data_IF_662225116701
#
_entry.id   IF_662225116701
#
_cell.length_a   1.000
_cell.length_b   1.000
_cell.length_c   1.000
_cell.angle_alpha   90.00
_cell.angle_beta   90.00
_cell.angle_gamma   90.00
#
_symmetry.space_group_name_H-M   'P 1'
#
loop_
_entity.id
_entity.type
_entity.pdbx_description
1 polymer ?
#
# COMPACT_ATOMS: atom_id res chain seq x y z
N UNK A 1 -9.39 28.81 6.82
CA UNK A 1 -8.61 29.50 5.61
C UNK A 1 -7.33 29.72 5.67
N UNK A 2 -6.60 30.20 4.49
CA UNK A 2 -5.36 30.48 4.54
C UNK A 2 -4.87 31.93 5.15
N UNK A 3 -5.93 32.76 5.11
CA UNK A 3 -5.96 34.03 5.72
C UNK A 3 -6.21 34.07 6.96
N UNK A 4 -7.09 32.81 7.78
CA UNK A 4 -6.97 32.36 9.76
C UNK A 4 -6.03 31.97 9.94
N UNK A 5 -4.89 31.32 9.11
CA UNK A 5 -3.77 30.72 9.38
C UNK A 5 -2.72 32.04 9.56
N UNK A 6 -2.92 32.84 8.32
CA UNK A 6 -1.93 33.81 8.29
C UNK A 6 -2.26 35.00 9.84
N UNK A 7 -3.45 34.87 10.07
CA UNK A 7 -3.62 36.02 11.16
C UNK A 7 -3.05 35.31 12.27
N UNK A 8 -3.22 34.08 12.23
CA UNK A 8 -2.83 32.97 13.90
C UNK A 8 -1.49 33.35 13.73
N UNK A 9 -0.70 32.95 12.90
CA UNK A 9 0.84 33.23 12.70
C UNK A 9 1.08 34.87 13.01
N UNK A 10 0.56 35.51 12.86
CA UNK A 10 0.36 37.32 12.94
C UNK A 10 0.14 37.49 14.14
N UNK A 11 -0.70 37.06 14.93
CA UNK A 11 -1.22 36.87 16.33
C UNK A 11 0.17 36.62 17.23
N UNK A 12 0.28 34.76 17.42
CA UNK A 12 1.23 34.03 17.47
C UNK A 12 2.36 35.01 17.79
N UNK A 13 3.01 35.85 16.77
CA UNK A 13 4.40 36.08 16.32
C UNK A 13 4.59 37.93 17.16
N UNK A 14 3.45 38.13 17.57
CA UNK A 14 3.81 39.68 18.28
C UNK A 14 3.07 39.33 19.41
N UNK A 15 2.39 38.36 19.82
CA UNK A 15 1.85 38.44 21.39
C UNK A 15 2.79 37.57 22.10
N UNK A 16 2.93 36.64 21.61
CA UNK A 16 3.80 35.55 22.09
C UNK A 16 5.19 35.16 21.52
N UNK A 17 6.34 36.33 21.04
CA UNK A 17 7.35 36.12 20.43
C UNK A 17 8.32 34.90 21.04
N UNK A 18 8.45 34.75 21.90
CA UNK A 18 8.79 33.76 22.76
C UNK A 18 7.84 32.18 22.92
N UNK A 19 7.59 32.03 22.49
CA UNK A 19 5.68 31.09 22.79
C UNK A 19 5.14 31.09 23.73
N UNK A 20 4.41 30.20 23.41
CA UNK A 20 2.67 30.27 23.95
C UNK A 20 2.75 29.59 25.35
N UNK A 21 2.42 29.72 26.83
CA UNK A 21 2.61 28.72 28.04
C UNK A 21 1.26 28.76 28.60
N UNK A 22 1.21 27.59 29.78
CA UNK A 22 0.03 27.11 30.10
C UNK A 22 -0.59 28.30 30.13
N UNK A 23 0.17 29.27 31.32
CA UNK A 23 -0.73 30.80 31.97
C UNK A 23 -0.96 31.45 30.93
N UNK A 24 -0.43 31.83 29.40
CA UNK A 24 -0.91 32.63 28.24
C UNK A 24 -2.27 31.73 27.76
N UNK A 25 -2.41 30.73 27.71
CA UNK A 25 -3.62 29.86 27.47
C UNK A 25 -4.88 29.97 28.52
N UNK A 26 -4.48 30.29 29.76
CA UNK A 26 -5.53 30.57 31.28
C UNK A 26 -6.37 31.96 30.70
N UNK A 27 -5.10 32.85 30.51
CA UNK A 27 -5.56 34.44 30.06
C UNK A 27 -5.74 35.19 28.44
N UNK A 28 -5.75 33.96 27.36
CA UNK A 28 -5.82 34.39 26.00
C UNK A 28 -7.23 35.39 26.19
N UNK A 29 -8.07 35.19 26.89
CA UNK A 29 -8.78 36.44 26.63
C UNK A 29 -8.55 37.50 26.55
N UNK A 30 -7.67 37.85 27.67
CA UNK A 30 -7.06 38.96 28.14
C UNK A 30 -6.00 39.74 27.54
N UNK A 31 -5.56 38.95 26.47
CA UNK A 31 -4.21 39.21 25.65
C UNK A 31 -4.75 39.71 24.21
N UNK A 32 -5.72 38.50 23.94
CA UNK A 32 -6.40 38.61 22.53
C UNK A 32 -7.55 38.91 22.51
N UNK A 33 -7.94 40.44 21.68
CA UNK A 33 -9.44 40.40 21.56
C UNK A 33 -9.89 40.00 20.04
N UNK A 34 -10.31 38.50 20.59
CA UNK A 34 -10.91 38.02 19.15
C UNK A 34 -12.26 38.55 18.73
N UNK A 35 -12.76 39.36 18.79
CA UNK A 35 -14.28 40.17 17.99
C UNK A 35 -13.39 41.16 17.53
N UNK A 36 -12.22 41.97 17.80
CA UNK A 36 -11.49 42.59 16.77
C UNK A 36 -10.57 42.27 15.63
N UNK A 37 -10.60 41.18 16.31
CA UNK A 37 -9.33 40.21 15.19
C UNK A 37 -10.15 39.50 14.06
N UNK A 38 -12.12 39.30 14.38
CA UNK A 38 -12.37 38.59 13.36
C UNK A 38 -12.52 37.16 13.10
N UNK A 39 -11.94 36.57 14.56
CA UNK A 39 -11.80 35.04 14.83
C UNK A 39 -12.57 34.39 16.07
N UNK A 40 -12.87 33.62 16.01
CA UNK A 40 -13.23 32.98 16.98
C UNK A 40 -12.35 32.32 17.98
N UNK A 41 -12.46 32.34 19.18
CA UNK A 41 -11.26 31.88 20.55
C UNK A 41 -11.00 30.20 20.23
N UNK A 42 -12.29 29.50 19.80
CA UNK A 42 -12.40 28.23 19.69
C UNK A 42 -11.74 28.19 17.91
N UNK A 43 -12.13 28.86 16.98
CA UNK A 43 -10.88 28.57 16.06
C UNK A 43 -9.81 28.62 16.21
N UNK A 44 -9.10 29.80 16.62
CA UNK A 44 -8.13 29.65 17.10
C UNK A 44 -7.04 29.39 17.70
N UNK A 45 -7.64 28.54 18.84
CA UNK A 45 -6.86 27.68 20.09
C UNK A 45 -7.06 25.81 19.08
N UNK A 46 -8.09 25.67 17.99
CA UNK A 46 -7.48 24.64 16.98
C UNK A 46 -6.83 24.62 16.17
N UNK A 47 -6.67 25.95 15.47
CA UNK A 47 -5.56 25.86 14.76
C UNK A 47 -4.50 26.24 15.65
N UNK A 48 -4.08 26.55 16.81
CA UNK A 48 -2.69 26.40 17.47
C UNK A 48 -2.58 24.96 17.79
N UNK A 49 -3.96 24.10 18.48
CA UNK A 49 -3.33 22.56 18.25
C UNK A 49 -2.92 21.95 17.38
N UNK A 50 -3.84 22.03 16.01
CA UNK A 50 -3.38 21.81 14.54
C UNK A 50 -2.41 21.49 14.48
N UNK A 51 -1.53 23.59 14.45
CA UNK A 51 -0.07 23.76 13.87
C UNK A 51 0.75 23.21 14.79
N UNK A 52 0.66 22.58 16.19
CA UNK A 52 1.70 21.86 16.97
C UNK A 52 1.96 20.46 16.42
N UNK A 53 1.15 20.29 15.48
CA UNK A 53 1.78 18.67 14.99
C UNK A 53 2.08 19.14 12.96
N UNK A 54 2.63 20.12 12.70
CA UNK A 54 3.12 20.50 11.52
C UNK A 54 4.23 21.30 11.82
N UNK A 55 5.17 20.77 11.84
CA UNK A 55 7.02 20.97 11.85
C UNK A 55 7.10 21.66 10.69
N UNK A 56 6.59 21.75 9.29
CA UNK A 56 7.19 22.48 8.14
C UNK A 56 6.12 22.14 7.02
N UNK A 57 5.69 23.31 6.31
CA UNK A 57 5.11 23.48 5.39
C UNK A 57 6.35 23.94 4.14
N UNK A 58 6.55 22.70 3.03
CA UNK A 58 7.70 22.93 2.31
C UNK A 58 6.59 22.48 0.94
N UNK A 59 7.39 23.37 -0.39
CA UNK A 59 7.02 22.80 -1.81
C UNK A 59 8.60 22.50 -2.20
N UNK A 60 8.38 21.33 -2.49
CA UNK A 60 9.49 20.45 -3.22
C UNK A 60 10.01 20.64 -4.53
N UNK A 61 10.59 20.84 -4.84
CA UNK A 61 11.50 21.49 -5.94
C UNK A 61 11.49 20.56 -7.27
N UNK A 62 11.13 19.34 -6.69
CA UNK A 62 12.15 17.79 -7.45
C UNK A 62 11.62 16.78 -7.79
N UNK A 63 10.39 16.99 -8.42
CA UNK A 63 9.43 15.85 -8.61
C UNK A 63 10.77 15.46 -10.05
N UNK A 64 11.42 14.73 -9.97
CA UNK A 64 12.17 13.80 -11.01
C UNK A 64 11.48 13.26 -11.84
N UNK A 65 11.18 13.81 -12.88
CA UNK A 65 10.76 13.32 -14.64
C UNK A 65 11.11 11.97 -15.03
N UNK A 66 9.81 11.37 -15.41
CA UNK A 66 9.90 10.61 -16.29
C UNK A 66 8.48 9.50 -16.68
N UNK A 67 7.59 10.15 -16.20
CA UNK A 67 6.52 9.72 -16.38
C UNK A 67 5.65 10.63 -17.58
N UNK A 68 4.61 9.98 -18.49
CA UNK A 68 4.04 10.93 -19.19
C UNK A 68 2.54 11.08 -18.07
N UNK A 69 2.58 10.30 -17.83
CA UNK A 69 1.47 10.65 -16.81
C UNK A 69 1.75 10.49 -15.20
N UNK A 70 0.76 10.95 -14.63
CA UNK A 70 0.56 11.53 -12.89
C UNK A 70 -0.22 11.39 -12.22
N UNK A 71 -0.21 10.01 -11.08
CA UNK A 71 -1.66 10.24 -10.07
C UNK A 71 -1.38 11.43 -9.36
N UNK A 72 -1.96 12.11 -8.83
CA UNK A 72 -2.60 12.88 -8.30
C UNK A 72 -3.58 13.43 -6.99
N UNK A 73 -3.27 13.37 -5.55
CA UNK A 73 -4.51 13.66 -4.34
C UNK A 73 -4.30 15.19 -4.47
N UNK A 74 -5.24 15.51 -4.44
CA UNK A 74 -5.59 16.80 -4.19
C UNK A 74 -6.48 16.80 -2.65
N UNK A 75 -6.47 18.31 -2.11
CA UNK A 75 -6.96 18.32 -0.51
C UNK A 75 -8.53 18.56 -1.18
N UNK A 76 -9.58 17.85 -0.48
CA UNK A 76 -11.08 18.28 -0.08
C UNK A 76 -11.51 19.45 -0.42
N UNK A 77 -12.17 20.10 -1.31
CA UNK A 77 -12.50 21.56 -1.41
C UNK A 77 -14.02 21.02 -0.88
N UNK A 78 -14.86 21.94 -1.21
CA UNK A 78 -16.27 22.26 -1.35
C UNK A 78 -16.88 21.43 -2.89
N UNK A 79 -16.06 21.81 -3.95
CA UNK A 79 -16.04 21.59 -5.27
C UNK A 79 -15.38 19.78 -5.60
N UNK A 80 -16.47 19.46 -6.66
CA UNK A 80 -15.90 18.15 -7.01
C UNK A 80 -14.76 18.14 -7.51
N UNK A 81 -13.81 17.65 -7.89
CA UNK A 81 -12.59 17.33 -8.38
C UNK A 81 -12.83 17.66 -9.97
N UNK A 82 -13.73 17.33 -10.88
CA UNK A 82 -14.25 17.74 -11.73
C UNK A 82 -14.43 18.98 -12.35
N UNK A 83 -15.08 19.79 -10.97
CA UNK A 83 -15.14 20.75 -10.99
C UNK A 83 -14.43 21.95 -11.16
N UNK A 84 -13.26 21.14 -9.70
CA UNK A 84 -12.08 21.75 -9.92
C UNK A 84 -11.56 21.92 -11.05
N UNK A 85 -11.04 21.04 -11.57
CA UNK A 85 -10.17 20.66 -13.10
C UNK A 85 -10.54 22.08 -14.02
N UNK A 86 -12.14 21.70 -14.12
CA UNK A 86 -12.77 22.78 -14.81
C UNK A 86 -12.44 24.13 -14.85
N UNK A 87 -12.18 24.79 -13.30
CA UNK A 87 -11.68 25.72 -12.95
C UNK A 87 -10.46 26.06 -13.58
N UNK A 88 -9.68 25.24 -13.21
CA UNK A 88 -8.28 25.47 -14.35
C UNK A 88 -7.57 25.14 -15.41
N UNK A 89 -8.63 25.28 -16.35
CA UNK A 89 -9.23 25.08 -17.84
C UNK A 89 -8.24 23.45 -18.09
N UNK A 90 -8.34 22.48 -16.92
CA UNK A 90 -7.88 21.15 -17.32
C UNK A 90 -9.46 20.31 -17.60
N UNK A 91 -9.10 19.43 -18.77
CA UNK A 91 -10.02 18.84 -19.20
C UNK A 91 -9.50 17.43 -18.67
N UNK A 92 -10.41 16.61 -18.09
CA UNK A 92 -10.25 15.26 -17.91
C UNK A 92 -11.66 14.45 -17.67
N UNK A 93 -11.04 13.42 -18.83
CA UNK A 93 -12.11 12.23 -18.72
C UNK A 93 -12.55 10.96 -16.91
N UNK A 94 -13.99 10.99 -17.31
CA UNK A 94 -13.83 10.08 -15.95
C UNK A 94 -13.38 8.95 -15.25
N UNK A 95 -12.74 8.29 -16.71
CA UNK A 95 -11.80 7.08 -16.56
C UNK A 95 -9.98 7.52 -15.54
N UNK A 96 -10.16 8.63 -15.41
CA UNK A 96 -8.75 9.51 -15.24
C UNK A 96 -9.30 9.94 -13.92
N UNK A 97 -10.57 9.41 -13.27
CA UNK A 97 -10.96 9.89 -11.64
C UNK A 97 -10.75 8.89 -11.00
N UNK A 98 -10.08 8.49 -9.67
CA UNK A 98 -9.75 7.27 -8.83
C UNK A 98 -10.82 7.25 -7.59
N UNK A 99 -10.83 9.13 -6.75
CA UNK A 99 -11.66 9.48 -5.94
C UNK A 99 -11.88 10.31 -6.04
N UNK A 100 -12.75 10.67 -5.15
CA UNK A 100 -13.11 12.16 -5.09
C UNK A 100 -12.27 13.46 -4.62
N UNK A 101 -10.86 12.98 -4.63
CA UNK A 101 -9.65 13.90 -4.59
C UNK A 101 -8.65 12.92 -5.12
N UNK A 102 -8.64 12.24 -5.95
CA UNK A 102 -7.31 11.34 -6.78
C UNK A 102 -8.26 11.63 -7.94
N UNK A 103 -6.79 12.03 -9.03
CA UNK A 103 -6.89 12.01 -10.34
C UNK A 103 -5.45 11.63 -10.98
N UNK A 104 -5.54 10.99 -12.22
CA UNK A 104 -4.71 10.69 -13.34
C UNK A 104 -4.07 11.85 -14.31
N UNK A 105 -3.24 12.38 -14.14
CA UNK A 105 -3.25 13.87 -14.91
C UNK A 105 -1.88 13.78 -15.92
N UNK A 106 -2.07 14.06 -16.98
CA UNK A 106 -0.47 14.15 -17.86
C UNK A 106 0.51 15.42 -17.61
N UNK A 107 1.38 15.68 -17.99
CA UNK A 107 2.27 16.13 -17.72
C UNK A 107 2.13 17.87 -17.89
N UNK A 108 0.93 18.37 -18.88
CA UNK A 108 0.87 19.71 -19.14
C UNK A 108 -0.42 20.24 -18.23
N UNK A 109 -1.09 19.32 -17.86
CA UNK A 109 -2.04 19.19 -16.54
C UNK A 109 -1.61 19.89 -15.40
N UNK A 110 -0.53 19.06 -15.23
CA UNK A 110 0.64 18.95 -13.41
C UNK A 110 0.84 20.32 -13.56
N UNK A 111 1.39 20.89 -14.59
CA UNK A 111 1.97 22.18 -14.81
C UNK A 111 1.17 23.11 -14.49
N UNK A 112 0.02 23.24 -15.13
CA UNK A 112 -0.82 23.89 -14.98
C UNK A 112 -1.27 23.93 -13.41
N UNK A 113 -1.89 22.91 -12.51
CA UNK A 113 -2.08 22.85 -11.21
C UNK A 113 -0.71 23.35 -10.59
N UNK A 114 0.47 23.15 -10.89
CA UNK A 114 1.58 23.65 -10.14
C UNK A 114 1.77 24.92 -10.53
N UNK A 115 1.76 25.71 -11.38
CA UNK A 115 1.74 26.78 -11.70
C UNK A 115 0.67 27.54 -11.14
N UNK A 116 -1.00 27.08 -11.00
CA UNK A 116 -2.31 28.40 -10.70
C UNK A 116 -2.75 27.75 -9.35
N UNK A 117 -2.48 26.63 -8.92
CA UNK A 117 -3.14 25.79 -7.71
C UNK A 117 -2.34 24.80 -6.85
N UNK A 118 -0.94 25.21 -7.00
CA UNK A 118 0.03 24.24 -6.22
C UNK A 118 -0.58 23.60 -4.73
N UNK A 119 -0.74 24.55 -3.84
CA UNK A 119 -1.71 24.50 -2.74
C UNK A 119 -2.64 23.54 -2.78
N UNK A 120 -3.61 22.84 -3.90
CA UNK A 120 -4.16 21.93 -3.81
C UNK A 120 -3.58 20.30 -4.07
N UNK A 121 -2.39 20.35 -4.79
CA UNK A 121 -1.55 19.01 -4.39
C UNK A 121 -1.15 18.78 -3.18
N UNK A 122 -1.86 17.36 -2.68
CA UNK A 122 -1.26 16.79 -1.13
C UNK A 122 -0.36 15.84 -1.60
N UNK A 123 -0.30 15.59 -3.09
CA UNK A 123 0.92 14.08 -3.08
C UNK A 123 0.93 13.79 -4.61
N UNK A 124 1.72 13.51 -5.50
CA UNK A 124 2.00 12.71 -6.63
C UNK A 124 2.99 11.95 -6.21
N UNK A 125 2.63 10.75 -6.90
CA UNK A 125 2.89 9.46 -7.66
C UNK A 125 3.64 8.52 -7.18
N UNK A 126 3.59 7.28 -6.57
CA UNK A 126 4.41 5.69 -6.68
C UNK A 126 4.15 5.06 -6.99
N UNK A 127 4.97 4.33 -8.34
CA UNK A 127 4.66 2.96 -9.32
C UNK A 127 4.83 1.81 -8.56
N UNK A 128 3.56 1.45 -7.83
CA UNK A 128 3.17 -0.07 -7.60
C UNK A 128 3.31 -1.05 -8.43
N UNK A 129 3.96 -0.54 -9.75
CA UNK A 129 3.90 -2.03 -10.80
C UNK A 129 5.18 -2.51 -10.32
N UNK A 130 6.41 -1.61 -10.34
CA UNK A 130 7.33 -2.65 -10.46
C UNK A 130 7.54 -2.81 -8.80
N UNK A 131 7.50 -4.62 -8.99
CA UNK A 131 7.81 -5.44 -8.17
C UNK A 131 9.24 -5.94 -7.99
N UNK A 132 9.97 -5.98 -6.86
CA UNK A 132 11.19 -6.37 -7.00
C UNK A 132 11.64 -7.56 -7.48
N UNK A 133 12.61 -7.88 -8.23
CA UNK A 133 13.09 -8.84 -8.70
C UNK A 133 13.74 -10.13 -7.45
N UNK A 134 12.67 -11.47 -7.93
CA UNK A 134 13.01 -12.10 -6.56
C UNK A 134 13.98 -13.05 -7.06
N UNK A 135 14.84 -13.49 -5.85
CA UNK A 135 15.85 -14.50 -5.85
C UNK A 135 15.03 -15.43 -5.88
N UNK A 136 15.40 -16.50 -6.79
CA UNK A 136 14.87 -18.13 -6.73
C UNK A 136 16.11 -18.59 -6.72
N UNK A 137 15.52 -19.62 -5.53
CA UNK A 137 16.33 -20.88 -6.32
C UNK A 137 16.13 -22.40 -6.64
N UNK A 138 16.88 -23.07 -7.49
CA UNK A 138 15.29 -24.34 -7.76
C UNK A 138 15.91 -25.23 -6.88
N UNK A 139 14.73 -26.14 -6.40
CA UNK A 139 14.84 -27.21 -5.28
C UNK A 139 15.45 -28.21 -6.47
N UNK A 140 16.59 -28.77 -6.19
CA UNK A 140 17.26 -29.83 -6.89
C UNK A 140 16.28 -31.40 -6.14
N UNK A 141 16.13 -31.29 -5.11
CA UNK A 141 15.16 -32.52 -4.77
C UNK A 141 14.27 -33.03 -5.95
N UNK A 142 14.39 -34.56 -5.60
CA UNK A 142 13.42 -34.60 -6.51
C UNK A 142 11.63 -34.41 -5.99
N UNK A 143 10.84 -33.55 -6.98
CA UNK A 143 9.71 -33.04 -6.35
C UNK A 143 8.55 -34.29 -6.20
N UNK A 144 8.59 -34.20 -5.26
CA UNK A 144 7.35 -35.46 -4.83
C UNK A 144 5.57 -35.13 -5.67
N UNK A 145 5.79 -36.18 -5.89
CA UNK A 145 4.10 -35.72 -6.35
C UNK A 145 3.01 -35.42 -5.66
N UNK A 146 2.71 -34.37 -5.61
CA UNK A 146 2.53 -33.75 -4.83
C UNK A 146 0.57 -33.92 -4.60
N UNK A 147 0.20 -34.07 -3.58
CA UNK A 147 -1.56 -34.36 -4.08
C UNK A 147 -2.40 -33.67 -2.58
N UNK A 148 -3.27 -32.80 -3.47
CA UNK A 148 -3.96 -32.28 -2.30
C UNK A 148 -5.91 -32.70 -1.80
N UNK A 149 -6.31 -32.97 -0.70
CA UNK A 149 -8.26 -33.43 -1.02
C UNK A 149 -8.73 -32.49 -1.48
N UNK A 150 -9.85 -32.58 -2.44
CA UNK A 150 -10.18 -31.40 -2.80
C UNK A 150 -10.91 -30.59 -1.97
N UNK A 151 -11.46 -29.50 -2.41
CA UNK A 151 -11.81 -28.37 -1.71
C UNK A 151 -13.33 -28.79 -1.35
N UNK A 152 -13.65 -28.06 0.30
CA UNK A 152 -14.87 -28.14 0.98
C UNK A 152 -15.49 -27.20 1.21
N UNK A 153 -15.79 -26.50 2.18
CA UNK A 153 -16.51 -25.57 2.61
C UNK A 153 -15.24 -24.46 3.50
N UNK A 154 -14.15 -24.69 2.86
CA UNK A 154 -13.09 -24.08 3.83
C UNK A 154 -13.19 -22.04 3.33
N UNK A 155 -12.96 -21.63 4.17
CA UNK A 155 -13.09 -20.15 3.61
C UNK A 155 -12.43 -19.72 2.55
N UNK A 156 -12.68 -18.28 1.83
CA UNK A 156 -12.48 -17.76 0.79
C UNK A 156 -11.56 -17.14 0.70
N UNK A 157 -10.13 -16.88 0.43
CA UNK A 157 -9.40 -15.51 0.72
C UNK A 157 -9.27 -14.78 -0.87
N UNK A 158 -9.43 -13.52 -1.03
CA UNK A 158 -8.80 -12.89 -2.44
C UNK A 158 -7.40 -12.45 -1.97
N UNK A 159 -7.13 -12.99 -3.30
CA UNK A 159 -6.23 -12.43 -3.85
C UNK A 159 -5.78 -11.62 -5.17
N UNK A 160 -5.02 -10.68 -4.98
CA UNK A 160 -5.06 -9.44 -6.14
C UNK A 160 -3.20 -9.18 -5.88
N UNK A 161 -2.77 -10.04 -7.31
CA UNK A 161 -1.59 -10.50 -7.43
C UNK A 161 -0.86 -10.51 -8.80
N UNK A 162 0.01 -10.51 -9.58
CA UNK A 162 0.40 -11.24 -10.91
C UNK A 162 -0.26 -12.13 -11.18
N UNK A 163 -0.66 -12.59 -12.47
CA UNK A 163 -1.31 -13.86 -13.17
C UNK A 163 -1.16 -15.05 -12.02
N UNK A 164 -2.49 -16.01 -12.20
CA UNK A 164 -1.80 -17.56 -11.56
C UNK A 164 -2.26 -18.19 -12.73
N UNK A 165 -1.23 -19.63 -12.33
CA UNK A 165 -0.81 -20.47 -13.36
C UNK A 165 -1.71 -21.65 -13.33
N UNK A 166 -2.76 -21.76 -13.92
CA UNK A 166 -3.38 -22.99 -14.14
C UNK A 166 -2.66 -24.40 -14.65
N UNK A 167 -3.15 -25.52 -13.68
CA UNK A 167 -2.53 -26.68 -13.98
C UNK A 167 -1.62 -27.45 -12.72
N UNK A 168 -1.30 -26.75 -11.85
CA UNK A 168 -0.70 -26.54 -10.56
C UNK A 168 -1.11 -27.48 -9.75
N UNK A 169 -0.61 -28.40 -8.72
CA UNK A 169 -1.88 -29.92 -7.92
C UNK A 169 -2.64 -29.56 -7.34
N UNK A 170 -2.84 -27.89 -6.67
CA UNK A 170 -3.62 -27.40 -6.09
C UNK A 170 -4.59 -26.35 -7.17
N UNK A 171 -4.66 -26.71 -8.31
CA UNK A 171 -5.71 -25.52 -8.69
C UNK A 171 -6.99 -25.98 -8.73
N UNK A 172 -7.66 -27.06 -8.45
CA UNK A 172 -9.25 -27.44 -7.71
C UNK A 172 -9.06 -26.06 -6.74
N UNK A 173 -8.52 -25.62 -6.00
CA UNK A 173 -8.59 -24.56 -4.87
C UNK A 173 -8.67 -23.05 -4.84
N UNK A 174 -8.71 -23.02 -6.20
CA UNK A 174 -8.12 -21.29 -7.06
C UNK A 174 -9.62 -21.18 -8.02
N UNK A 175 -10.05 -20.20 -7.93
CA UNK A 175 -11.10 -19.63 -8.88
C UNK A 175 -10.38 -18.50 -9.44
N UNK A 176 -9.83 -18.13 -10.87
CA UNK A 176 -9.18 -17.07 -10.87
C UNK A 176 -9.46 -16.68 -12.50
N UNK A 177 -8.96 -15.17 -12.20
CA UNK A 177 -9.73 -14.11 -13.18
C UNK A 177 -8.42 -12.89 -13.35
N UNK A 178 -8.03 -12.85 -14.91
CA UNK A 178 -7.37 -11.62 -15.22
C UNK A 178 -8.25 -10.40 -15.28
N UNK A 179 -7.67 -9.73 -14.51
CA UNK A 179 -8.36 -8.05 -14.63
C UNK A 179 -7.45 -6.86 -15.07
N UNK A 180 -7.93 -6.22 -16.08
CA UNK A 180 -7.39 -4.88 -16.51
C UNK A 180 -6.12 -4.93 -17.24
N UNK A 181 -5.36 -6.37 -17.29
CA UNK A 181 -4.48 -6.47 -18.15
C UNK A 181 -4.91 -7.33 -19.28
N UNK A 182 -4.07 -7.50 -20.47
CA UNK A 182 -4.91 -8.98 -21.57
C UNK A 182 -3.50 -9.49 -21.75
N UNK A 183 -4.02 -10.78 -22.32
CA UNK A 183 -3.23 -12.10 -22.39
C UNK A 183 -1.71 -12.01 -23.34
N UNK A 184 -1.67 -10.98 -23.99
CA UNK A 184 -0.96 -10.56 -25.14
C UNK A 184 0.36 -9.86 -24.09
N UNK A 185 -0.06 -9.13 -23.14
CA UNK A 185 0.99 -8.09 -21.95
C UNK A 185 1.07 -9.22 -21.14
N UNK A 186 0.92 -10.47 -21.09
CA UNK A 186 1.44 -11.50 -20.16
C UNK A 186 2.49 -12.60 -20.52
N UNK A 187 3.53 -12.51 -19.86
CA UNK A 187 4.68 -13.18 -20.68
C UNK A 187 4.78 -14.55 -19.28
N UNK A 188 5.54 -15.93 -19.57
CA UNK A 188 5.28 -16.93 -18.76
C UNK A 188 6.25 -16.94 -17.28
N UNK A 189 6.82 -15.65 -17.18
CA UNK A 189 7.93 -15.39 -15.67
C UNK A 189 6.27 -14.55 -14.82
N UNK A 190 5.30 -13.78 -15.52
CA UNK A 190 4.62 -13.28 -14.93
C UNK A 190 3.79 -14.01 -14.23
N UNK A 191 3.50 -15.57 -14.21
CA UNK A 191 2.59 -16.39 -13.52
C UNK A 191 3.25 -16.94 -12.21
N UNK A 192 4.67 -16.68 -11.89
CA UNK A 192 5.00 -17.24 -10.64
C UNK A 192 4.99 -16.69 -9.55
N UNK A 193 4.71 -15.12 -9.28
CA UNK A 193 4.71 -14.60 -8.34
C UNK A 193 3.64 -15.04 -7.69
N UNK A 194 2.44 -14.83 -8.45
CA UNK A 194 0.94 -14.76 -7.82
C UNK A 194 0.63 -16.60 -7.71
N UNK A 195 1.24 -17.37 -8.59
CA UNK A 195 0.99 -18.32 -7.83
C UNK A 195 1.92 -19.12 -6.73
N UNK A 196 2.90 -18.43 -6.80
CA UNK A 196 3.97 -19.07 -5.51
C UNK A 196 3.39 -18.15 -3.98
N UNK A 197 2.60 -16.95 -4.59
CA UNK A 197 1.60 -16.58 -3.34
C UNK A 197 0.34 -17.55 -2.68
N UNK A 198 -0.34 -17.43 -3.96
CA UNK A 198 -1.58 -18.94 -4.15
C UNK A 198 -1.09 -19.87 -3.03
N UNK A 199 0.36 -20.72 -3.44
CA UNK A 199 0.43 -22.21 -3.23
C UNK A 199 0.71 -21.72 -1.38
N UNK A 200 0.82 -20.87 -1.16
CA UNK A 200 0.80 -20.50 0.47
C UNK A 200 -0.38 -20.57 1.16
N UNK A 201 -1.30 -19.96 1.00
CA UNK A 201 -2.47 -19.78 0.91
C UNK A 201 -3.20 -21.44 1.15
N UNK A 202 -3.24 -22.28 -0.39
CA UNK A 202 -3.94 -22.92 -0.67
C UNK A 202 -3.40 -24.53 0.26
N UNK A 203 -2.01 -24.17 0.59
CA UNK A 203 -0.96 -25.84 1.10
C UNK A 203 0.41 -24.98 1.69
N UNK A 204 0.44 -23.99 2.12
CA UNK A 204 1.51 -23.35 3.08
C UNK A 204 2.02 -24.81 4.30
N UNK A 205 0.85 -25.35 4.78
CA UNK A 205 1.43 -26.81 5.89
C UNK A 205 2.22 -27.42 5.33
N UNK A 206 2.23 -27.83 4.17
CA UNK A 206 2.54 -29.25 3.39
C UNK A 206 4.08 -28.67 3.04
N UNK A 207 4.01 -27.72 2.22
CA UNK A 207 5.19 -26.91 1.56
C UNK A 207 5.93 -26.44 2.74
N UNK A 208 5.92 -25.92 3.79
CA UNK A 208 6.42 -25.36 5.05
C UNK A 208 6.37 -26.29 6.31
N UNK A 209 6.37 -27.47 6.09
CA UNK A 209 5.54 -27.99 7.94
C UNK A 209 6.32 -27.82 8.64
N UNK A 210 7.80 -27.05 8.70
CA UNK A 210 8.05 -26.72 10.35
C UNK A 210 7.61 -24.84 10.23
N UNK A 211 6.90 -24.28 9.60
CA UNK A 211 6.53 -23.51 10.09
C UNK A 211 5.13 -23.19 9.61
N UNK A 212 4.07 -24.73 9.92
CA UNK A 212 2.46 -24.96 10.02
C UNK A 212 1.95 -24.25 11.15
N UNK A 213 1.59 -23.31 11.31
CA UNK A 213 0.30 -22.46 12.09
C UNK A 213 -0.44 -23.28 12.38
N UNK A 214 -1.30 -23.91 11.96
CA UNK A 214 -2.50 -25.33 12.28
C UNK A 214 -3.59 -24.49 11.65
N UNK A 215 -4.02 -23.55 10.97
CA UNK A 215 -4.72 -22.84 10.19
C UNK A 215 -5.30 -23.91 9.34
N UNK A 216 -4.45 -24.85 8.77
CA UNK A 216 -4.69 -25.37 7.18
C UNK A 216 -5.05 -24.78 6.29
N UNK A 217 -6.20 -25.14 5.31
CA UNK A 217 -5.82 -24.81 3.72
C UNK A 217 -7.32 -23.92 3.31
N UNK A 218 -7.06 -22.66 2.76
CA UNK A 218 -8.07 -21.93 2.61
C UNK A 218 -8.54 -22.46 0.31
N UNK A 219 -9.54 -21.76 0.50
CA UNK A 219 -9.76 -21.63 -0.95
C UNK A 219 -9.67 -20.04 -1.30
N UNK A 220 -8.94 -20.17 -2.79
CA UNK A 220 -8.60 -18.90 -3.27
C UNK A 220 -9.13 -18.22 -4.45
N UNK A 221 -9.64 -16.92 -4.19
CA UNK A 221 -10.37 -16.05 -5.62
C UNK A 221 -9.36 -15.09 -5.93
N UNK A 222 -8.31 -15.94 -7.15
CA UNK A 222 -7.25 -14.86 -7.61
C UNK A 222 -6.98 -13.85 -8.82
N UNK A 223 -6.68 -12.74 -8.66
CA UNK A 223 -7.06 -12.26 -9.47
C UNK A 223 -6.11 -11.36 -10.13
N UNK A 224 -5.76 -11.37 -11.30
CA UNK A 224 -4.01 -10.85 -11.75
C UNK A 224 -4.14 -9.70 -12.19
N UNK A 225 -3.73 -8.62 -11.78
CA UNK A 225 -3.99 -7.21 -12.14
C UNK A 225 -2.68 -6.61 -12.87
N UNK A 226 -1.37 -7.24 -12.64
CA UNK A 226 -0.15 -7.34 -13.03
C UNK A 226 0.73 -8.06 -13.43
N UNK A 227 1.62 -7.32 -14.59
CA UNK A 227 2.53 -8.15 -14.94
C UNK A 227 4.06 -7.22 -14.72
N UNK A 228 5.34 -8.15 -15.08
CA UNK A 228 6.49 -7.52 -15.28
C UNK A 228 6.77 -6.17 -16.06
N UNK A 229 6.17 -6.17 -17.23
CA UNK A 229 5.85 -5.23 -18.03
C UNK A 229 5.75 -3.99 -16.99
N UNK A 230 5.84 -2.35 -17.43
CA UNK A 230 5.56 -1.24 -16.91
C UNK A 230 4.14 -1.34 -16.97
N UNK A 231 3.26 -0.99 -15.94
CA UNK A 231 2.23 -1.02 -15.58
C UNK A 231 1.83 0.44 -14.83
N UNK A 232 0.77 0.59 -14.89
CA UNK A 232 0.18 1.94 -14.26
C UNK A 232 -0.41 1.45 -13.19
N UNK A 233 0.14 1.98 -11.70
CA UNK A 233 -0.40 1.80 -10.34
C UNK A 233 -1.62 2.34 -10.34
N UNK A 234 -2.01 3.32 -11.38
CA UNK A 234 -3.46 3.60 -11.41
C UNK A 234 -4.57 2.46 -11.66
N UNK A 235 -4.36 1.59 -12.72
CA UNK A 235 -4.58 0.62 -13.11
C UNK A 235 -5.21 0.14 -12.42
N UNK A 236 -4.01 -0.75 -11.68
CA UNK A 236 -3.80 -1.60 -10.27
C UNK A 236 -4.90 -0.85 -9.59
N UNK A 237 -5.31 -0.08 -9.25
CA UNK A 237 -6.22 0.32 -7.99
C UNK A 237 -7.57 0.65 -8.61
N UNK A 238 -7.63 0.62 -9.53
CA UNK A 238 -8.67 0.91 -10.30
C UNK A 238 -9.72 -0.69 -10.64
N UNK A 239 -8.77 -1.27 -11.05
CA UNK A 239 -9.05 -2.77 -10.88
C UNK A 239 -9.16 -3.45 -9.25
N UNK A 240 -8.50 -3.13 -8.39
CA UNK A 240 -8.58 -3.80 -6.93
C UNK A 240 -10.28 -2.93 -6.69
N UNK A 241 -10.54 -1.73 -6.83
CA UNK A 241 -12.24 -1.83 -6.20
C UNK A 241 -13.17 -1.99 -6.77
N UNK A 242 -13.26 -2.56 -8.17
CA UNK A 242 -13.62 -3.38 -9.23
C UNK A 242 -13.76 -4.51 -8.67
N UNK A 243 -12.81 -5.17 -8.50
CA UNK A 243 -12.74 -6.62 -7.86
C UNK A 243 -13.74 -6.24 -6.63
N UNK A 244 -12.94 -5.83 -5.38
CA UNK A 244 -13.93 -5.61 -4.12
C UNK A 244 -15.21 -5.82 -4.42
N UNK A 245 -15.73 -4.59 -5.45
CA UNK A 245 -17.35 -4.43 -5.95
C UNK A 245 -18.04 -5.59 -5.68
N UNK A 246 -17.58 -6.42 -6.92
CA UNK A 246 -17.81 -7.44 -7.63
C UNK A 246 -17.89 -9.16 -6.70
N UNK A 247 -17.08 -9.10 -5.50
CA UNK A 247 -16.62 -10.33 -4.22
C UNK A 247 -16.70 -9.68 -2.85
N UNK A 248 -18.00 -9.34 -2.85
CA UNK A 248 -18.40 -8.90 -1.48
C UNK A 248 -19.04 -9.92 -0.24
N UNK A 249 -18.33 -10.73 -0.53
CA UNK A 249 -18.43 -12.11 -0.07
C UNK A 249 -17.16 -12.66 0.80
N UNK A 250 -16.21 -12.24 -0.16
CA UNK A 250 -14.94 -12.08 0.36
C UNK A 250 -14.59 -10.93 1.35
N UNK A 251 -13.93 -11.05 2.80
CA UNK A 251 -13.75 -10.16 3.63
C UNK A 251 -12.12 -10.17 3.49
N UNK A 252 -11.43 -10.86 3.29
CA UNK A 252 -10.38 -10.71 3.73
C UNK A 252 -9.36 -10.90 2.16
N UNK A 253 -8.16 -10.06 2.13
CA UNK A 253 -7.41 -9.88 1.01
C UNK A 253 -6.07 -9.85 1.35
N UNK A 254 -4.96 -10.78 -0.12
CA UNK A 254 -3.96 -10.59 0.03
C UNK A 254 -3.61 -9.53 -1.18
N UNK A 255 -2.51 -8.67 -0.65
CA UNK A 255 -1.98 -8.14 -1.75
C UNK A 255 -0.26 -7.50 -1.30
N UNK A 256 -0.33 -8.43 -2.19
CA UNK A 256 1.63 -8.66 -2.29
C UNK A 256 2.10 -8.01 -3.28
N UNK A 257 1.62 -6.71 -3.95
CA UNK A 257 2.25 -5.75 -4.69
C UNK A 257 2.72 -4.57 -4.04
N UNK A 258 3.32 -3.96 -4.32
CA UNK A 258 4.34 -2.87 -3.64
C UNK A 258 5.42 -1.82 -4.44
N UNK A 259 5.71 -0.29 -4.10
CA UNK A 259 6.24 -0.08 -4.89
C UNK A 259 8.17 -0.28 -4.31
N UNK A 260 9.02 -0.55 -4.97
CA UNK A 260 10.87 0.17 -5.27
C UNK A 260 10.76 1.05 -3.79
N UNK A 261 10.09 1.88 -3.88
CA UNK A 261 10.27 3.71 -3.79
C UNK A 261 10.14 3.74 -2.16
N UNK A 262 10.68 4.32 -1.35
CA UNK A 262 9.92 4.29 -0.12
C UNK A 262 9.15 5.80 -0.23
N UNK A 263 8.01 5.27 0.95
CA UNK A 263 7.12 6.12 1.17
C UNK A 263 7.72 7.79 1.38
N UNK A 264 6.41 8.67 1.57
CA UNK A 264 6.99 10.11 2.40
C UNK A 264 6.82 9.67 3.90
N UNK A 265 7.55 10.58 4.69
CA UNK A 265 6.84 10.58 5.93
C UNK A 265 6.17 11.66 6.24
N UNK A 266 5.71 12.43 5.85
CA UNK A 266 4.40 13.40 5.59
C UNK A 266 3.04 13.32 5.68
N UNK A 267 3.17 12.26 4.62
CA UNK A 267 1.72 11.91 3.43
C UNK A 267 1.29 10.53 3.32
N UNK A 268 0.30 9.72 3.72
CA UNK A 268 -0.15 8.69 2.95
C UNK A 268 -0.16 8.83 1.31
N UNK A 269 0.21 7.38 0.57
CA UNK A 269 0.79 7.22 -0.52
C UNK A 269 -0.66 7.41 -1.12
N UNK A 270 -1.24 8.20 -2.12
CA UNK A 270 -2.30 7.25 -2.88
C UNK A 270 -2.95 6.28 -2.63
N UNK A 271 -2.31 5.59 -3.26
CA UNK A 271 -2.52 4.33 -3.17
C UNK A 271 -2.77 3.51 -1.68
N UNK A 272 -1.93 3.84 -0.54
CA UNK A 272 -2.57 3.72 0.78
C UNK A 272 -3.74 4.36 1.13
N UNK A 273 -3.97 5.51 0.90
CA UNK A 273 -5.43 6.25 1.14
C UNK A 273 -6.40 5.41 0.23
N UNK A 274 -6.50 5.11 -0.61
CA UNK A 274 -7.42 4.29 -1.35
C UNK A 274 -7.86 3.17 -1.12
N UNK A 275 -6.65 2.36 -0.58
CA UNK A 275 -6.62 1.27 -0.02
C UNK A 275 -7.52 1.22 1.62
N UNK A 276 -7.59 2.60 1.98
CA UNK A 276 -8.20 2.88 3.36
C UNK A 276 -9.46 3.28 2.88
N UNK A 277 -9.88 4.16 1.90
CA UNK A 277 -11.34 4.20 1.35
C UNK A 277 -11.88 2.93 1.35
N UNK A 278 -11.13 1.85 0.47
CA UNK A 278 -11.97 0.86 -0.14
C UNK A 278 -12.35 -0.12 1.54
N UNK A 279 -11.51 -0.30 2.00
CA UNK A 279 -11.40 -0.86 3.20
C UNK A 279 -12.97 -0.80 3.79
N UNK A 280 -13.11 0.40 4.36
CA UNK A 280 -13.78 1.12 4.71
C UNK A 280 -15.65 1.46 4.17
N UNK A 281 -15.46 1.70 2.38
CA UNK A 281 -16.23 1.38 1.89
C UNK A 281 -17.09 0.11 1.77
N UNK A 282 -16.34 -1.09 1.92
CA UNK A 282 -16.69 -2.48 1.48
C UNK A 282 -16.43 -3.24 2.80
N UNK A 283 -16.45 -3.06 4.01
CA UNK A 283 -16.06 -3.55 5.09
C UNK A 283 -15.55 -4.96 4.86
N UNK A 284 -13.96 -4.53 4.12
CA UNK A 284 -13.19 -5.83 4.08
C UNK A 284 -11.24 -5.26 4.70
N UNK A 285 -10.65 -6.33 4.84
CA UNK A 285 -9.59 -5.79 5.31
C UNK A 285 -8.35 -6.29 4.09
N UNK A 286 -6.81 -5.52 4.03
CA UNK A 286 -6.54 -5.93 3.22
C UNK A 286 -5.16 -6.53 4.00
N UNK A 287 -4.94 -7.34 4.03
CA UNK A 287 -3.18 -7.85 4.05
C UNK A 287 -2.04 -7.52 3.15
N UNK A 288 -1.23 -6.75 3.45
CA UNK A 288 0.12 -5.80 2.47
C UNK A 288 0.82 -6.33 3.15
N UNK A 289 2.22 -6.98 2.05
CA UNK A 289 3.40 -7.21 2.08
C UNK A 289 4.02 -6.12 2.52
N UNK A 290 5.08 -5.60 3.78
CA UNK A 290 6.04 -4.82 3.75
C UNK A 290 7.14 -4.33 2.88
N UNK A 291 7.29 -4.64 1.59
CA UNK A 291 7.86 -4.30 0.63
C UNK A 291 8.99 -4.96 0.70
N UNK A 292 9.81 -5.48 -0.51
CA UNK A 292 11.37 -6.20 0.07
C UNK A 292 12.14 -4.74 -0.23
N UNK A 293 13.75 -4.62 0.64
CA UNK A 293 14.51 -3.83 -0.02
C UNK A 293 14.67 -4.44 -1.51
N UNK A 294 15.48 -2.96 -2.58
CA UNK A 294 16.05 -3.69 -3.90
C UNK A 294 17.46 -4.50 -3.85
N UNK A 295 17.90 -5.05 -4.20
CA UNK A 295 19.12 -6.28 -4.31
C UNK A 295 20.65 -4.97 -4.66
N UNK A 296 20.16 -4.16 -5.26
CA UNK A 296 21.20 -3.34 -5.31
C UNK A 296 21.09 -1.84 -4.51
N UNK A 297 20.66 -1.63 -3.79
CA UNK A 297 20.75 -0.77 -2.59
C UNK A 297 20.88 -1.45 -1.07
N UNK A 298 22.09 -0.58 -1.05
CA UNK A 298 23.11 -0.46 0.16
C UNK A 298 21.93 0.17 1.29
N UNK A 299 21.65 1.17 1.30
CA UNK A 299 20.61 1.76 2.31
C UNK A 299 19.97 0.62 3.13
N UNK A 300 20.29 0.74 4.64
CA UNK A 300 20.33 0.09 5.67
C UNK A 300 18.73 0.38 6.30
N UNK A 301 18.53 1.21 6.39
CA UNK A 301 17.22 1.89 6.65
C UNK A 301 16.22 2.42 5.62
N UNK A 302 15.62 1.59 5.06
CA UNK A 302 14.99 1.77 3.96
C UNK A 302 13.24 1.99 4.64
N UNK A 303 12.43 2.91 4.49
CA UNK A 303 10.82 2.58 4.58
C UNK A 303 10.59 1.85 4.16
N UNK A 304 8.87 1.74 3.98
CA UNK A 304 8.32 0.93 3.01
C UNK A 304 7.50 1.20 2.19
N UNK A 305 7.56 0.87 1.08
CA UNK A 305 6.77 1.37 0.15
C UNK A 305 5.31 1.16 -0.06
N UNK A 306 4.67 1.91 -1.01
CA UNK A 306 3.45 2.29 -1.07
C UNK A 306 2.87 0.50 -1.36
N UNK A 307 2.16 0.29 -1.76
CA UNK A 307 0.59 0.84 -0.76
C UNK A 307 0.68 0.71 0.81
N UNK A 308 1.98 -0.60 1.60
CA UNK A 308 2.36 -0.55 2.90
C UNK A 308 1.84 0.39 3.78
N UNK A 309 1.60 1.63 3.75
CA UNK A 309 1.44 3.15 4.35
C UNK A 309 -0.15 3.30 4.50
N UNK A 310 -0.71 2.04 4.18
CA UNK A 310 -1.74 1.54 4.76
C UNK A 310 -2.07 1.94 5.64
N UNK A 311 -3.08 2.64 6.43
CA UNK A 311 -3.45 3.04 7.91
C UNK A 311 -4.38 1.90 8.57
N UNK A 312 -5.63 1.37 7.35
CA UNK A 312 -6.60 0.60 7.67
C UNK A 312 -5.72 -1.29 7.57
N UNK A 313 -5.10 -1.29 6.50
CA UNK A 313 -4.21 -2.65 6.18
C UNK A 313 -3.73 -3.22 7.31
N UNK A 314 -3.60 -4.71 7.37
CA UNK A 314 -2.24 -5.35 8.22
C UNK A 314 -1.27 -5.52 7.29
N UNK A 315 -0.05 -4.55 7.89
CA UNK A 315 1.14 -4.70 7.35
C UNK A 315 2.04 -5.79 7.75
N UNK A 316 2.55 -6.58 6.99
CA UNK A 316 3.07 -7.99 7.17
C UNK A 316 4.78 -7.67 6.68
N UNK A 317 5.62 -8.12 7.97
CA UNK A 317 6.83 -8.04 7.99
C UNK A 317 7.17 -9.05 7.45
N UNK A 318 9.08 -9.43 6.92
CA UNK A 318 9.56 -10.84 7.61
C UNK A 318 10.41 -11.07 8.40
N UNK A 319 10.27 -12.35 9.07
CA UNK A 319 11.39 -12.86 9.69
C UNK A 319 12.20 -13.99 9.59
N UNK A 320 12.93 -14.41 10.09
CA UNK A 320 14.07 -15.81 9.52
C UNK A 320 13.52 -16.96 10.52
N UNK A 321 13.88 -18.07 10.16
CA UNK A 321 13.56 -19.12 11.22
C UNK A 321 13.93 -19.19 12.60
N UNK A 322 14.68 -17.82 13.04
CA UNK A 322 14.56 -17.85 14.61
C UNK A 322 13.73 -16.45 14.36
N UNK A 323 13.12 -16.15 14.16
CA UNK A 323 12.21 -15.02 14.50
C UNK A 323 12.89 -13.54 14.50
N UNK A 324 14.03 -13.69 14.38
CA UNK A 324 14.70 -12.37 13.54
C UNK A 324 14.34 -11.59 12.63
N UNK A 325 14.73 -9.86 12.18
CA UNK A 325 14.48 -9.38 11.07
C UNK A 325 14.87 -9.90 10.07
N UNK A 326 14.89 -10.23 8.66
CA UNK A 326 15.64 -10.16 7.77
C UNK A 326 16.00 -9.39 6.77
N UNK A 327 17.00 -9.68 6.29
CA UNK A 327 18.27 -8.74 5.65
C UNK A 327 17.93 -8.09 4.42
N UNK A 328 16.52 -8.17 4.10
CA UNK A 328 15.82 -7.42 2.99
C UNK A 328 14.68 -6.90 3.23
N UNK A 329 14.18 -6.94 4.83
CA UNK A 329 12.79 -6.09 5.23
C UNK A 329 13.06 -4.75 5.39
N UNK A 330 11.90 -3.79 5.31
CA UNK A 330 12.18 -2.57 5.72
C UNK A 330 11.25 -2.01 6.62
N UNK A 331 11.43 -0.85 7.28
CA UNK A 331 10.41 -0.19 8.28
C UNK A 331 10.27 0.88 8.16
N UNK A 332 9.01 1.57 9.05
CA UNK A 332 9.54 2.79 9.01
C UNK A 332 7.79 3.11 9.70
N UNK A 333 7.72 4.67 10.19
CA UNK A 333 6.84 5.06 10.55
C UNK A 333 6.03 5.90 9.28
N UNK A 334 4.68 5.77 9.77
CA UNK A 334 3.66 6.39 8.57
C UNK A 334 2.88 7.44 9.18
N UNK A 335 3.13 8.89 8.74
CA UNK A 335 2.98 9.93 9.14
C UNK A 335 4.04 10.43 10.11
N UNK A 336 4.70 10.04 10.79
CA UNK A 336 6.02 10.05 11.92
C UNK A 336 5.43 9.59 13.25
N UNK A 337 3.82 9.44 13.28
CA UNK A 337 3.18 8.64 14.54
C UNK A 337 2.71 6.90 14.29
N UNK A 338 2.42 6.55 13.14
CA UNK A 338 1.65 5.34 13.22
C UNK A 338 2.94 4.12 13.00
N UNK A 339 3.23 3.34 13.73
CA UNK A 339 4.06 2.31 13.48
C UNK A 339 3.51 0.99 12.13
N UNK A 340 4.69 0.79 10.80
CA UNK A 340 4.13 -0.02 10.09
C UNK A 340 5.61 -0.75 10.10
N UNK A 341 5.70 -1.78 9.97
CA UNK A 341 4.57 -2.84 9.46
C UNK A 341 4.11 -3.43 10.70
N UNK A 342 2.86 -3.54 10.96
CA UNK A 342 1.92 -4.06 12.26
C UNK A 342 2.32 -5.79 12.75
N UNK A 343 3.05 -6.56 12.20
CA UNK A 343 3.28 -7.47 12.49
C UNK A 343 4.25 -8.34 11.58
N UNK A 344 4.94 -9.38 12.05
CA UNK A 344 6.38 -9.67 10.83
C UNK A 344 5.54 -11.64 10.97
N UNK A 345 5.96 -12.16 10.01
CA UNK A 345 5.84 -13.65 9.90
C UNK A 345 6.85 -14.27 8.88
N UNK A 346 7.17 -15.42 9.67
CA UNK A 346 8.43 -16.31 8.35
C UNK A 346 8.42 -15.58 6.89
N UNK A 347 9.95 -15.24 6.19
CA UNK A 347 9.22 -14.99 4.70
C UNK A 347 10.65 -15.45 4.20
N UNK A 348 11.67 -16.54 5.16
CA UNK A 348 12.56 -16.73 4.26
C UNK A 348 13.83 -15.28 4.57
N UNK A 349 15.17 -16.10 4.46
CA UNK A 349 16.34 -15.39 4.56
C UNK A 349 17.44 -15.86 3.57
N UNK A 350 18.92 -15.42 4.11
CA UNK A 350 19.88 -15.77 3.34
C UNK A 350 20.44 -17.28 4.52
N UNK A 351 20.88 -18.18 3.90
CA UNK A 351 20.94 -19.48 4.53
C UNK A 351 21.62 -20.17 3.47
N UNK A 352 22.24 -21.56 3.78
CA UNK A 352 22.48 -22.65 3.22
C UNK A 352 21.53 -23.76 3.79
N UNK A 353 20.82 -23.60 4.45
CA UNK A 353 19.77 -24.48 4.84
C UNK A 353 18.36 -25.11 4.12
N UNK A 354 17.84 -25.75 3.54
CA UNK A 354 16.93 -25.22 2.94
C UNK A 354 15.36 -24.41 3.91
N UNK A 355 15.60 -25.13 4.93
CA UNK A 355 14.78 -24.31 6.58
C UNK A 355 14.40 -22.58 6.48
N UNK A 356 15.52 -22.10 5.90
CA UNK A 356 15.78 -20.78 5.94
C UNK A 356 15.03 -20.14 4.89
N UNK A 357 14.34 -20.84 3.98
CA UNK A 357 14.21 -20.37 2.78
C UNK A 357 12.20 -21.08 2.58
N UNK A 358 11.29 -19.67 2.22
CA UNK A 358 9.99 -20.87 2.12
C UNK A 358 10.15 -21.06 1.28
N UNK A 359 9.44 -22.43 0.88
CA UNK A 359 8.90 -23.26 -0.36
C UNK A 359 7.92 -22.93 -0.61
N UNK A 360 8.14 -22.51 -1.89
CA UNK A 360 6.68 -22.48 -2.85
C UNK A 360 6.21 -23.84 -3.75
N UNK A 361 4.86 -23.42 -4.42
CA UNK A 361 4.75 -24.25 -5.69
C UNK A 361 4.22 -22.68 -6.57
N UNK A 362 5.08 -22.54 -7.99
CA UNK A 362 4.98 -21.50 -8.81
C UNK A 362 4.45 -21.75 -10.29
N UNK A 363 5.08 -22.82 -10.19
CA UNK A 363 4.80 -23.19 -12.02
C UNK A 363 4.22 -25.32 -11.69
N UNK A 364 4.03 -25.43 -12.98
CA UNK A 364 3.24 -27.07 -12.74
C UNK A 364 4.71 -27.78 -12.47
N UNK A 365 4.13 -28.72 -11.07
CA UNK A 365 4.98 -29.87 -10.60
C UNK A 365 6.70 -28.93 -10.51
N UNK A 366 6.61 -27.65 -9.90
CA UNK A 366 7.80 -26.95 -10.06
C UNK A 366 7.48 -26.35 -8.30
N UNK A 367 8.52 -26.46 -7.32
CA UNK A 367 8.43 -26.04 -6.23
C UNK A 367 10.21 -25.47 -6.20
N UNK A 368 9.82 -24.47 -6.20
CA UNK A 368 11.30 -23.26 -5.46
C UNK A 368 11.65 -23.11 -4.00
N UNK A 369 12.67 -22.33 -3.66
CA UNK A 369 12.79 -22.20 -2.18
C UNK A 369 13.38 -20.40 -2.55
N UNK A 370 12.32 -19.33 -2.26
CA UNK A 370 12.33 -17.96 -2.39
C UNK A 370 12.45 -17.22 -0.67
N UNK A 371 12.45 -15.86 -0.98
CA UNK A 371 12.43 -15.56 0.13
C UNK A 371 11.63 -14.04 0.04
N UNK A 372 10.81 -13.37 0.79
CA UNK A 372 10.52 -12.25 0.70
C UNK A 372 9.04 -11.90 1.79
N UNK A 373 8.93 -10.27 1.50
CA UNK A 373 7.79 -10.11 2.24
C UNK A 373 6.25 -10.91 1.44
N UNK A 374 6.12 -10.70 0.59
CA UNK A 374 5.29 -11.31 -0.97
C UNK A 374 4.82 -12.39 0.20
N UNK A 375 5.44 -13.96 0.95
CA UNK A 375 5.32 -15.02 0.95
C UNK A 375 5.45 -14.47 2.59
N UNK A 376 5.39 -13.48 3.33
CA UNK A 376 5.15 -13.77 4.44
C UNK A 376 3.52 -13.70 4.95
N UNK A 377 3.24 -12.36 4.27
CA UNK A 377 1.58 -11.79 4.18
C UNK A 377 0.64 -12.77 4.00
N UNK A 378 1.28 -13.86 3.25
CA UNK A 378 -0.09 -15.08 3.40
C UNK A 378 -0.26 -16.16 4.65
N UNK A 379 0.66 -15.92 5.07
CA UNK A 379 0.58 -16.51 6.41
C UNK A 379 -0.43 -15.88 7.38
N UNK A 380 0.21 -14.71 7.50
CA UNK A 380 -0.30 -13.85 8.58
C UNK A 380 -2.04 -13.77 8.45
N UNK A 381 -2.79 -13.98 7.64
CA UNK A 381 -4.41 -13.65 7.54
C UNK A 381 -4.99 -15.17 7.70
N UNK A 382 -4.09 -15.73 7.77
CA UNK A 382 -4.90 -17.56 8.02
C UNK A 382 -5.15 -17.32 9.79
N UNK A 383 -5.05 -16.27 10.50
CA UNK A 383 -5.27 -16.31 11.64
C UNK A 383 -6.55 -15.11 11.17
N UNK A 384 -7.00 -13.90 10.92
CA UNK A 384 -7.68 -13.48 11.26
C UNK A 384 -9.41 -14.22 10.07
N UNK A 385 -9.29 -15.30 9.63
CA UNK A 385 -10.02 -16.03 8.89
C UNK A 385 -10.79 -17.15 10.17
N UNK A 386 -10.24 -17.03 10.96
CA UNK A 386 -10.77 -18.27 11.93
C UNK A 386 -11.36 -17.61 13.02
N UNK A 387 -12.76 -18.28 13.41
CA UNK A 387 -13.55 -17.86 13.95
C UNK A 387 -13.67 -17.29 15.87
#
# INVERSE_FOLDING_TARGET
>A
TIDDVNLVIDLLSKKFPDGISNTDFEKIDKIIDFKKQKISKTKFLQLIVDSNNVEKFTVEENVKENQDETIVSIYETEKTIKELMNALDIEIEQRNILSNNTVLLDRDSLEKINKNASYLIAMSVIDVSKIPAEERKENNNAIPHRTIKKPGNEPIIGVIDKPFKNGVYFSEWVEDEIVGITEDMINNDDYHHGTGVTSIIVDGPNLNPLHDDGCGHFKVRHFGVATGKKFSSFRVVQSIEKIIEKNRDIKVWNLSLGSDKEIDQNFISPEGAFLDEIQAKYDVIFVVAGTNRPIDNNKKNMKIGAPADSINSLVVNSVDKNGKETSYTREGDVLSFYVKPDVSYFGGDIGTEMDCFMNICDDINVEHLTKGTSYSAPVSYTHLTLP
#
